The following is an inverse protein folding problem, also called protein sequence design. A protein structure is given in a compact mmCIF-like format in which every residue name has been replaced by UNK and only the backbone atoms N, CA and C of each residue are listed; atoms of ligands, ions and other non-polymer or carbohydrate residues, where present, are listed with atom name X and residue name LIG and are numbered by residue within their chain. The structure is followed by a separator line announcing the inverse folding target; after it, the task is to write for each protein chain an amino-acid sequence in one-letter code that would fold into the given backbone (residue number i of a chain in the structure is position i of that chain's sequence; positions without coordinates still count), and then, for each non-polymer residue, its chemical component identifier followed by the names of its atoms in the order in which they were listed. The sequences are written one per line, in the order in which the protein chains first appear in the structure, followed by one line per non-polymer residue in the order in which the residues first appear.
data_IF_022052107179
#
_entry.id   IF_022052107179
#
_cell.length_a   1.000
_cell.length_b   1.000
_cell.length_c   1.000
_cell.angle_alpha   90.00
_cell.angle_beta   90.00
_cell.angle_gamma   90.00
#
_symmetry.space_group_name_H-M   'P 1'
#
loop_
_entity.id
_entity.type
_entity.pdbx_description
1 polymer ?
#
# COMPACT_ATOMS: atom_id res chain seq x y z
N UNK A 1 17.63 8.68 -29.15
CA UNK A 1 17.98 8.72 -27.40
C UNK A 1 17.99 7.07 -27.42
N UNK A 2 18.29 6.60 -25.87
CA UNK A 2 18.15 5.25 -26.05
C UNK A 2 16.79 4.47 -25.65
N UNK A 3 16.58 3.57 -25.70
CA UNK A 3 15.33 3.06 -25.97
C UNK A 3 15.65 2.50 -24.56
N UNK A 4 14.43 3.02 -23.65
CA UNK A 4 15.05 2.49 -21.96
C UNK A 4 13.52 1.60 -21.56
N UNK A 5 14.57 0.78 -21.06
CA UNK A 5 13.70 -0.47 -20.40
C UNK A 5 13.10 0.62 -18.62
N UNK A 6 11.67 0.23 -18.66
CA UNK A 6 11.18 0.79 -17.27
C UNK A 6 10.25 -0.14 -16.69
N UNK A 7 11.15 -0.79 -15.38
CA UNK A 7 10.29 -2.05 -14.79
C UNK A 7 9.72 -1.76 -13.66
N UNK A 8 8.87 -1.71 -13.18
CA UNK A 8 8.07 -2.12 -12.18
C UNK A 8 7.91 -3.83 -11.16
N UNK A 9 8.66 -4.15 -9.78
CA UNK A 9 8.53 -5.28 -9.78
C UNK A 9 7.40 -5.06 -8.26
N UNK A 10 6.83 -5.84 -8.07
CA UNK A 10 6.40 -6.51 -6.56
C UNK A 10 7.39 -7.38 -5.68
N UNK A 11 7.26 -6.68 -4.68
CA UNK A 11 8.10 -7.27 -3.85
C UNK A 11 7.64 -8.16 -2.57
N UNK A 12 8.35 -8.66 -1.50
CA UNK A 12 7.81 -8.97 -0.26
C UNK A 12 9.20 -8.66 0.24
N UNK A 13 9.09 -8.45 1.10
CA UNK A 13 10.51 -8.07 2.38
C UNK A 13 11.33 -8.90 2.77
N UNK A 14 12.39 -8.67 2.84
CA UNK A 14 13.42 -9.84 2.74
C UNK A 14 13.65 -11.18 2.01
N UNK A 15 12.48 -11.35 0.82
CA UNK A 15 12.14 -12.60 0.37
C UNK A 15 13.21 -12.35 -1.12
N UNK A 16 14.82 -12.05 -0.93
CA UNK A 16 15.74 -11.99 -2.15
C UNK A 16 15.71 -12.85 -3.13
N UNK A 17 15.09 -14.28 -3.01
CA UNK A 17 15.06 -15.20 -4.29
C UNK A 17 14.19 -15.20 -4.81
N UNK A 18 12.79 -14.39 -4.29
CA UNK A 18 11.35 -14.20 -5.29
C UNK A 18 11.55 -12.82 -5.64
N UNK A 19 12.06 -11.48 -5.18
CA UNK A 19 12.30 -10.10 -5.46
C UNK A 19 13.23 -10.45 -7.12
N UNK A 20 14.64 -11.06 -6.33
CA UNK A 20 15.55 -11.45 -7.70
C UNK A 20 14.76 -12.00 -8.78
N UNK A 21 14.22 -13.14 -8.71
CA UNK A 21 13.55 -13.48 -9.95
C UNK A 21 12.42 -12.36 -10.92
N UNK A 22 11.68 -11.58 -9.98
CA UNK A 22 10.77 -10.67 -10.52
C UNK A 22 11.78 -9.35 -10.98
N UNK A 23 12.79 -9.29 -11.15
CA UNK A 23 13.62 -8.37 -11.71
C UNK A 23 14.24 -8.65 -12.89
N UNK A 24 14.66 -10.30 -12.69
CA UNK A 24 15.74 -10.65 -14.03
C UNK A 24 14.08 -10.98 -15.26
N UNK A 25 12.74 -11.36 -14.76
CA UNK A 25 11.85 -11.47 -15.67
C UNK A 25 11.40 -10.10 -16.07
N UNK A 26 11.46 -9.22 -15.68
CA UNK A 26 10.77 -7.94 -16.14
C UNK A 26 12.16 -7.27 -16.74
N UNK A 27 13.35 -7.58 -16.49
CA UNK A 27 14.42 -7.04 -17.18
C UNK A 27 14.58 -7.76 -18.70
N UNK A 28 14.42 -9.41 -18.52
CA UNK A 28 14.51 -9.99 -20.16
C UNK A 28 13.21 -9.57 -20.69
N UNK A 29 12.14 -9.14 -20.46
CA UNK A 29 11.05 -8.21 -21.34
C UNK A 29 11.61 -7.62 -21.64
N UNK A 30 11.71 -6.63 -21.39
CA UNK A 30 12.94 -5.41 -21.57
C UNK A 30 13.33 -5.73 -22.63
N UNK A 31 14.63 -6.23 -22.76
CA UNK A 31 15.81 -7.04 -23.35
C UNK A 31 14.41 -7.66 -25.24
N UNK A 32 13.36 -8.65 -24.97
CA UNK A 32 12.97 -9.00 -25.57
C UNK A 32 12.46 -7.79 -26.76
N UNK A 33 11.81 -7.06 -25.86
CA UNK A 33 11.36 -5.27 -26.95
C UNK A 33 12.62 -4.25 -27.50
N UNK A 34 13.93 -5.13 -27.04
CA UNK A 34 15.09 -4.14 -27.29
C UNK A 34 15.29 -2.82 -26.78
N UNK A 35 15.06 -2.99 -25.43
CA UNK A 35 15.81 -1.74 -24.70
C UNK A 35 17.39 -1.83 -24.62
N UNK A 36 17.78 -0.55 -24.80
CA UNK A 36 19.32 -0.42 -24.24
C UNK A 36 19.63 0.02 -22.95
N UNK A 37 18.87 0.18 -22.06
CA UNK A 37 19.18 0.51 -20.96
C UNK A 37 17.75 0.09 -20.11
N UNK A 38 18.08 -0.26 -19.04
CA UNK A 38 16.49 -1.03 -17.84
C UNK A 38 16.74 0.22 -16.79
N UNK A 39 16.16 0.64 -16.32
CA UNK A 39 15.85 1.34 -14.93
C UNK A 39 14.81 0.73 -14.21
N UNK A 40 15.70 0.81 -12.82
CA UNK A 40 14.40 -0.61 -11.75
C UNK A 40 14.54 0.66 -10.42
N UNK A 41 13.35 0.49 -9.77
CA UNK A 41 13.04 1.45 -8.74
C UNK A 41 14.14 0.97 -6.95
N UNK A 42 14.27 1.61 -6.68
CA UNK A 42 14.86 1.33 -5.40
C UNK A 42 14.53 0.44 -4.36
N UNK A 43 15.17 -0.37 -3.93
CA UNK A 43 15.08 -1.56 -2.52
C UNK A 43 13.96 -2.71 -3.37
N UNK A 44 14.00 -2.76 -4.80
CA UNK A 44 13.39 -3.61 -4.86
C UNK A 44 14.32 -5.20 -5.07
N UNK A 45 15.40 -5.31 -4.62
CA UNK A 45 16.14 -6.43 -3.84
C UNK A 45 15.55 -7.04 -2.74
N UNK A 46 15.32 -5.65 -1.58
CA UNK A 46 14.78 -5.77 -0.60
C UNK A 46 13.31 -5.58 0.04
N UNK A 47 12.76 -5.21 -0.69
CA UNK A 47 11.19 -4.44 -0.65
C UNK A 47 11.86 -3.21 0.42
N UNK A 48 10.12 -2.26 0.91
CA UNK A 48 10.52 -1.24 1.21
C UNK A 48 10.67 -1.33 2.75
N UNK A 49 9.45 -1.97 3.15
CA UNK A 49 8.84 -2.05 4.86
C UNK A 49 9.77 -3.18 5.23
N UNK A 50 11.16 -3.01 5.42
CA UNK A 50 11.93 -3.71 5.60
C UNK A 50 11.85 -3.99 7.58
N UNK A 51 11.99 -2.73 8.22
CA UNK A 51 11.28 -2.50 9.58
C UNK A 51 12.97 -2.81 10.58
N UNK A 52 13.35 -3.82 11.07
CA UNK A 52 14.07 -4.57 11.93
C UNK A 52 14.60 -5.64 11.21
N UNK A 53 14.34 -6.14 10.23
CA UNK A 53 15.01 -7.40 9.44
C UNK A 53 16.30 -6.56 8.80
N UNK A 54 16.29 -5.34 8.24
CA UNK A 54 17.71 -4.45 7.85
C UNK A 54 18.40 -4.26 8.66
N UNK A 55 18.27 -4.75 10.16
CA UNK A 55 19.05 -4.53 11.48
C UNK A 55 19.88 -6.11 11.48
N UNK A 56 19.52 -6.97 10.90
CA UNK A 56 19.99 -8.38 11.13
C UNK A 56 21.42 -8.33 9.80
N UNK A 57 22.65 -9.10 10.42
CA UNK A 57 23.30 -9.58 9.86
C UNK A 57 22.90 -10.44 8.90
N UNK A 58 22.26 -11.35 8.78
CA UNK A 58 22.02 -12.45 8.08
C UNK A 58 21.26 -11.68 6.86
N UNK A 59 20.06 -10.55 6.88
CA UNK A 59 19.95 -10.01 6.12
C UNK A 59 21.09 -8.98 5.28
N UNK A 60 21.40 -8.38 5.85
CA UNK A 60 22.76 -7.94 4.84
C UNK A 60 23.53 -8.76 3.92
N UNK A 61 23.60 -10.02 4.71
CA UNK A 61 24.35 -10.48 3.65
C UNK A 61 23.98 -11.28 2.67
N UNK A 62 22.27 -12.08 3.14
CA UNK A 62 21.85 -12.29 1.83
C UNK A 62 21.35 -11.15 0.48
N UNK A 63 21.37 -10.19 1.35
CA UNK A 63 20.95 -8.21 0.31
C UNK A 63 22.20 -8.54 -0.97
N UNK A 64 23.57 -8.46 0.19
CA UNK A 64 24.53 -8.84 -0.78
C UNK A 64 24.97 -9.57 -1.64
N UNK A 65 24.73 -11.17 -1.30
CA UNK A 65 24.42 -12.14 -1.91
C UNK A 65 23.90 -12.01 -3.55
N UNK A 66 22.48 -11.79 -3.49
CA UNK A 66 21.67 -11.41 -4.08
C UNK A 66 21.96 -10.07 -5.40
N UNK A 67 22.47 -9.30 -4.88
CA UNK A 67 22.92 -8.48 -5.01
C UNK A 67 23.97 -8.78 -6.90
N UNK A 68 24.65 -9.29 -5.84
CA UNK A 68 25.90 -10.03 -6.76
C UNK A 68 25.50 -11.29 -7.79
N UNK A 69 24.02 -11.53 -7.21
CA UNK A 69 23.92 -12.55 -8.26
C UNK A 69 23.15 -12.09 -9.48
N UNK A 70 22.33 -10.92 -8.91
CA UNK A 70 21.55 -10.36 -10.03
C UNK A 70 22.84 -9.53 -11.13
N UNK A 71 23.62 -9.32 -10.72
CA UNK A 71 24.94 -8.28 -11.39
C UNK A 71 25.48 -9.70 -12.45
N UNK A 72 24.84 -11.00 -12.27
CA UNK A 72 26.02 -12.18 -13.07
C UNK A 72 24.64 -12.36 -13.83
N UNK A 73 23.40 -11.91 -13.86
CA UNK A 73 22.03 -12.59 -14.47
C UNK A 73 22.29 -11.03 -15.30
N UNK A 74 22.67 -10.46 -15.41
CA UNK A 74 22.70 -8.78 -16.03
C UNK A 74 23.68 -8.71 -17.35
N UNK A 75 23.16 -9.23 -18.68
CA UNK A 75 24.18 -9.00 -20.01
C UNK A 75 24.67 -7.63 -20.31
N UNK A 76 24.84 -7.42 -21.55
CA UNK A 76 24.78 -6.28 -22.29
C UNK A 76 24.53 -4.84 -22.09
N UNK A 77 23.05 -5.19 -22.19
CA UNK A 77 22.36 -3.91 -21.64
C UNK A 77 22.55 -3.51 -19.75
N UNK A 78 22.81 -2.36 -19.58
CA UNK A 78 22.85 -2.27 -18.31
C UNK A 78 21.41 -1.98 -17.64
N UNK A 79 21.23 -2.80 -16.57
CA UNK A 79 20.20 -2.30 -15.78
C UNK A 79 20.67 -1.44 -14.51
N UNK A 80 20.43 -0.45 -14.03
CA UNK A 80 20.29 0.36 -13.09
C UNK A 80 19.38 0.40 -12.34
N UNK A 81 20.06 0.23 -10.28
CA UNK A 81 18.54 0.07 -9.46
C UNK A 81 19.58 0.43 -8.53
N UNK A 82 18.87 0.87 -7.27
CA UNK A 82 18.62 1.24 -5.77
C UNK A 82 19.11 0.43 -5.20
N UNK A 83 19.93 -0.12 -4.38
CA UNK A 83 20.60 -1.22 -3.31
C UNK A 83 20.58 -0.46 -1.56
N UNK A 84 20.39 -0.72 -0.63
CA UNK A 84 20.01 -0.41 0.63
C UNK A 84 21.57 -0.89 0.80
N UNK A 85 22.52 0.16 1.40
CA UNK A 85 23.49 -0.23 2.16
C UNK A 85 23.69 0.32 3.82
N UNK A 86 24.75 0.33 4.39
CA UNK A 86 24.52 0.41 6.17
C UNK A 86 24.72 2.40 5.92
N UNK A 87 24.76 3.11 4.87
CA UNK A 87 24.39 4.72 4.61
C UNK A 87 23.46 5.31 3.93
N UNK A 88 22.93 4.17 3.50
CA UNK A 88 21.20 4.32 3.13
C UNK A 88 21.14 3.90 1.31
N UNK A 89 20.63 4.66 0.55
CA UNK A 89 20.45 3.93 -0.48
C UNK A 89 21.60 4.02 -1.99
N UNK A 90 22.59 3.32 -2.16
CA UNK A 90 23.11 3.21 -3.19
C UNK A 90 22.73 3.02 -4.52
N UNK A 91 23.03 3.63 -5.71
CA UNK A 91 23.00 3.10 -6.91
C UNK A 91 23.96 2.15 -7.68
N UNK A 92 23.39 1.73 -8.33
CA UNK A 92 24.43 0.27 -8.95
C UNK A 92 24.10 -0.27 -10.36
N UNK A 93 25.07 0.32 -11.28
CA UNK A 93 24.65 0.06 -12.89
C UNK A 93 25.25 -1.30 -13.01
N UNK A 94 24.88 -2.19 -13.39
CA UNK A 94 25.10 -3.69 -13.14
C UNK A 94 25.05 -3.72 -15.12
N UNK A 95 26.30 -4.73 -15.12
CA UNK A 95 26.71 -4.56 -16.76
C UNK A 95 27.56 -5.98 -16.72
N UNK A 96 27.30 -7.16 -17.67
CA UNK A 96 28.48 -8.08 -17.91
C UNK A 96 28.72 -8.46 -16.33
N UNK A 97 28.07 -9.29 -15.47
CA UNK A 97 28.60 -9.71 -14.18
C UNK A 97 29.46 -8.70 -13.19
N UNK A 98 29.40 -7.16 -14.01
CA UNK A 98 29.98 -6.41 -12.92
C UNK A 98 28.88 -5.42 -12.47
N UNK A 99 29.51 -4.69 -11.26
CA UNK A 99 28.75 -4.03 -10.22
C UNK A 99 29.53 -2.37 -10.20
N UNK A 100 28.81 -1.39 -10.64
CA UNK A 100 29.62 0.14 -10.34
C UNK A 100 28.56 0.46 -9.62
N UNK A 101 28.93 0.66 -8.21
CA UNK A 101 28.21 1.48 -7.53
C UNK A 101 28.49 2.78 -7.25
N UNK A 102 27.53 4.00 -7.10
CA UNK A 102 27.45 5.54 -7.06
C UNK A 102 26.85 5.69 -5.76
N UNK A 103 27.25 6.49 -5.12
CA UNK A 103 26.50 6.83 -4.06
C UNK A 103 25.81 8.19 -4.16
N UNK A 104 24.15 7.95 -4.04
CA UNK A 104 23.25 8.79 -3.68
C UNK A 104 23.74 9.33 -2.36
N UNK A 105 24.16 10.69 -2.41
CA UNK A 105 24.48 11.72 -1.43
C UNK A 105 22.83 12.07 -1.21
N UNK A 106 21.76 11.99 -0.47
CA UNK A 106 20.62 12.15 0.29
C UNK A 106 21.15 12.86 1.42
N UNK A 107 21.24 14.12 1.26
CA UNK A 107 21.67 15.12 2.56
C UNK A 107 19.75 14.84 3.07
N UNK A 108 20.19 15.37 4.59
CA UNK A 108 18.90 15.46 5.30
C UNK A 108 18.84 17.11 5.69
N UNK A 109 18.39 17.86 4.66
CA UNK A 109 18.70 19.12 4.68
C UNK A 109 17.52 19.64 3.48
N UNK A 110 16.59 19.98 4.63
CA UNK A 110 15.18 21.54 3.83
C UNK A 110 15.81 22.56 2.96
N UNK A 111 16.89 23.14 2.86
CA UNK A 111 17.77 23.67 2.21
C UNK A 111 18.65 23.51 1.75
N UNK A 112 19.12 22.68 1.31
CA UNK A 112 20.65 22.39 0.69
C UNK A 112 20.29 22.17 -1.12
N UNK A 113 21.14 22.63 -1.88
CA UNK A 113 21.45 22.19 -3.74
C UNK A 113 21.13 20.45 -3.45
N UNK A 114 20.95 19.68 -3.37
CA UNK A 114 21.39 18.60 -3.06
C UNK A 114 22.12 18.25 -4.46
N UNK A 115 23.31 17.27 -4.47
CA UNK A 115 24.36 16.97 -5.47
C UNK A 115 23.55 15.72 -6.10
N UNK A 116 22.47 15.67 -7.22
CA UNK A 116 22.17 14.52 -8.01
C UNK A 116 23.45 13.59 -8.40
N UNK A 117 23.19 12.24 -8.00
CA UNK A 117 24.31 11.57 -8.62
C UNK A 117 24.24 11.35 -9.77
N UNK A 118 25.45 11.43 -10.99
CA UNK A 118 25.28 11.02 -12.52
C UNK A 118 25.53 10.15 -12.52
N UNK A 119 25.29 9.12 -13.38
CA UNK A 119 25.54 8.00 -14.28
C UNK A 119 26.12 7.89 -15.80
N UNK A 120 27.35 7.69 -16.03
CA UNK A 120 27.50 7.85 -17.62
C UNK A 120 27.75 6.67 -18.39
N UNK A 121 26.92 6.19 -19.07
CA UNK A 121 27.00 5.21 -20.28
C UNK A 121 27.32 5.45 -21.27
N UNK A 122 28.75 5.11 -21.86
CA UNK A 122 29.15 5.14 -23.12
C UNK A 122 28.72 4.46 -24.34
N UNK A 123 27.99 4.79 -25.23
CA UNK A 123 27.55 4.49 -26.37
C UNK A 123 28.64 4.50 -27.45
N UNK A 124 29.33 3.49 -28.10
CA UNK A 124 30.80 3.35 -28.70
C UNK A 124 30.70 4.51 -29.65
N UNK A 125 29.58 5.69 -30.12
CA UNK A 125 29.69 6.84 -30.07
C UNK A 125 29.70 8.28 -29.71
N UNK A 126 28.57 7.96 -28.73
CA UNK A 126 28.17 8.83 -27.94
C UNK A 126 27.76 8.36 -26.26
N UNK A 127 28.55 9.23 -25.78
CA UNK A 127 28.01 9.80 -24.14
C UNK A 127 26.81 9.97 -23.72
N UNK A 128 26.10 9.14 -23.25
CA UNK A 128 24.56 9.03 -22.81
C UNK A 128 24.88 9.24 -20.77
N UNK A 129 24.50 10.51 -20.51
CA UNK A 129 24.51 10.48 -19.49
C UNK A 129 23.61 10.65 -18.51
N UNK A 130 23.05 9.69 -17.44
CA UNK A 130 21.90 10.11 -16.47
C UNK A 130 22.16 10.54 -15.66
N UNK A 131 21.07 11.53 -15.34
CA UNK A 131 21.33 11.86 -13.60
C UNK A 131 20.02 11.30 -13.01
N UNK A 132 20.23 10.58 -11.80
CA UNK A 132 19.41 9.74 -10.84
C UNK A 132 19.17 10.98 -9.90
N UNK A 133 17.66 11.54 -9.43
CA UNK A 133 17.37 12.08 -8.82
C UNK A 133 16.48 11.48 -7.69
N UNK A 134 17.08 10.96 -6.56
CA UNK A 134 15.86 10.59 -5.31
C UNK A 134 15.08 11.98 -4.85
N UNK A 135 14.50 11.86 -4.75
CA UNK A 135 13.39 12.71 -4.52
C UNK A 135 12.66 13.79 -5.16
N UNK A 136 13.33 14.31 -6.58
CA UNK A 136 12.74 15.59 -7.13
C UNK A 136 13.88 16.44 -7.42
N UNK A 137 14.82 16.72 -7.39
CA UNK A 137 15.95 17.43 -7.24
C UNK A 137 16.06 17.53 -8.60
N UNK A 138 16.97 18.76 -9.00
CA UNK A 138 17.27 19.24 -10.47
C UNK A 138 18.13 19.51 -11.02
N UNK A 139 19.19 18.22 -11.58
CA UNK A 139 20.48 18.26 -11.65
C UNK A 139 21.01 19.91 -11.88
N UNK A 140 22.26 19.53 -11.74
CA UNK A 140 23.19 20.93 -12.40
C UNK A 140 23.54 21.30 -13.06
N UNK A 141 23.22 22.41 -13.88
CA UNK A 141 23.11 22.93 -14.75
C UNK A 141 24.64 22.97 -15.77
N UNK A 142 25.91 22.15 -15.34
CA UNK A 142 26.59 22.13 -16.09
C UNK A 142 27.17 20.54 -16.47
N UNK A 143 26.03 20.00 -16.28
CA UNK A 143 25.88 18.38 -16.65
C UNK A 143 25.53 18.37 -18.49
N UNK A 144 26.48 18.33 -19.10
CA UNK A 144 26.50 18.88 -20.52
C UNK A 144 25.89 17.72 -21.48
N UNK A 145 25.59 16.57 -21.07
CA UNK A 145 25.16 15.44 -21.71
C UNK A 145 23.98 14.54 -20.61
N UNK A 146 23.01 15.28 -20.46
CA UNK A 146 22.06 14.99 -19.59
C UNK A 146 20.90 14.18 -20.50
N UNK A 147 20.60 12.71 -20.68
CA UNK A 147 19.52 12.33 -21.71
C UNK A 147 18.12 12.05 -21.38
N UNK A 148 18.26 11.83 -19.50
CA UNK A 148 17.15 11.76 -19.13
C UNK A 148 17.17 12.07 -17.44
N UNK A 149 16.05 12.27 -16.84
CA UNK A 149 15.81 12.50 -15.59
C UNK A 149 14.98 11.26 -14.77
N UNK A 150 15.72 10.49 -13.51
CA UNK A 150 14.83 9.21 -12.78
C UNK A 150 14.92 9.94 -11.55
N UNK A 151 13.78 10.10 -11.34
CA UNK A 151 12.86 9.88 -9.94
C UNK A 151 12.62 8.78 -9.49
N UNK A 152 12.94 8.41 -8.24
CA UNK A 152 12.50 7.18 -7.76
C UNK A 152 11.50 6.99 -6.16
N UNK A 153 10.48 7.43 -6.12
CA UNK A 153 9.80 7.87 -4.76
C UNK A 153 9.53 6.44 -4.31
N UNK A 154 9.58 6.32 -2.93
CA UNK A 154 9.57 4.82 -2.06
C UNK A 154 8.44 5.05 -1.07
N UNK A 155 7.02 5.80 -1.84
CA UNK A 155 6.33 6.37 -0.99
C UNK A 155 5.25 5.23 -1.04
N UNK A 156 4.72 4.83 0.28
CA UNK A 156 3.56 3.56 0.42
C UNK A 156 1.89 4.35 -0.36
N UNK A 157 1.11 4.30 -1.38
CA UNK A 157 0.07 4.58 -1.38
C UNK A 157 -1.10 5.09 -0.38
N UNK A 158 -1.60 6.74 -1.04
CA UNK A 158 -2.47 7.07 -0.23
C UNK A 158 -2.95 7.95 -1.32
N UNK A 159 -4.72 8.48 -1.00
CA UNK A 159 -5.36 9.17 -2.16
C UNK A 159 -5.06 10.50 -2.44
N UNK A 160 -4.39 10.44 -3.28
CA UNK A 160 -3.59 12.48 -3.86
C UNK A 160 -2.11 11.90 -3.95
N UNK A 161 -1.92 11.21 -4.21
CA UNK A 161 -0.27 10.85 -3.84
C UNK A 161 -0.02 10.85 -5.47
N UNK A 162 -0.54 10.03 -6.32
CA UNK A 162 -0.40 9.87 -7.88
C UNK A 162 -0.32 10.93 -8.84
N UNK A 163 -1.54 11.68 -7.97
CA UNK A 163 -1.88 13.40 -8.90
C UNK A 163 -0.67 14.02 -8.30
N UNK A 164 -0.44 14.58 -7.23
CA UNK A 164 0.65 15.01 -6.74
C UNK A 164 2.20 14.35 -7.32
N UNK A 165 2.77 13.65 -7.15
CA UNK A 165 3.35 12.95 -7.76
C UNK A 165 3.91 12.86 -9.64
N UNK A 166 2.83 13.12 -10.13
CA UNK A 166 3.18 12.69 -11.78
C UNK A 166 2.97 14.71 -12.02
N UNK A 167 2.35 15.43 -11.28
CA UNK A 167 2.25 16.91 -11.78
C UNK A 167 3.50 17.33 -10.91
N UNK A 168 4.33 16.96 -10.14
CA UNK A 168 5.68 17.03 -9.76
C UNK A 168 6.80 16.87 -11.37
N UNK A 169 6.41 15.24 -11.68
CA UNK A 169 7.16 14.72 -12.46
C UNK A 169 7.03 15.85 -13.88
N UNK A 170 5.61 15.73 -14.59
CA UNK A 170 5.77 17.65 -15.44
C UNK A 170 6.14 18.04 -15.61
N UNK A 171 6.03 19.05 -14.08
CA UNK A 171 6.97 20.12 -14.27
C UNK A 171 8.30 19.58 -14.03
N UNK A 172 9.07 19.00 -13.18
CA UNK A 172 10.58 18.87 -13.81
C UNK A 172 10.62 18.22 -14.95
N UNK A 173 9.75 18.01 -15.99
CA UNK A 173 10.16 17.93 -17.37
C UNK A 173 9.80 18.75 -17.82
N UNK A 174 8.90 19.50 -17.71
CA UNK A 174 8.88 21.19 -18.49
C UNK A 174 10.30 22.39 -18.17
N UNK A 175 10.72 22.34 -16.78
CA UNK A 175 11.80 23.37 -16.26
C UNK A 175 13.21 22.92 -17.02
N UNK A 176 13.39 21.29 -17.11
CA UNK A 176 14.90 20.99 -17.62
C UNK A 176 14.30 20.65 -19.26
N UNK A 177 13.55 21.03 -19.60
CA UNK A 177 13.97 20.32 -21.25
C UNK A 177 13.61 18.37 -21.57
N UNK A 178 14.02 18.00 -20.51
CA UNK A 178 14.44 16.23 -20.08
C UNK A 178 13.24 15.60 -20.07
N UNK A 179 13.13 14.42 -20.33
CA UNK A 179 12.44 12.82 -20.18
C UNK A 179 12.56 12.88 -18.94
N UNK A 180 11.77 12.83 -18.15
CA UNK A 180 11.39 12.72 -16.76
C UNK A 180 10.91 11.05 -16.76
N UNK A 181 11.51 9.71 -16.25
CA UNK A 181 11.24 8.67 -15.85
C UNK A 181 10.98 8.15 -13.85
N UNK A 182 9.72 8.09 -13.86
CA UNK A 182 9.32 8.06 -12.55
C UNK A 182 9.53 6.41 -12.31
N UNK A 183 10.11 6.11 -11.50
CA UNK A 183 10.24 4.53 -11.11
C UNK A 183 9.66 3.94 -10.17
N UNK A 184 8.67 3.35 -9.76
CA UNK A 184 8.03 3.06 -8.58
C UNK A 184 7.88 1.42 -8.45
N UNK A 185 7.73 0.63 -7.25
CA UNK A 185 7.19 -0.81 -6.73
C UNK A 185 6.13 -0.61 -6.83
N UNK A 186 5.62 -1.63 -6.59
CA UNK A 186 4.29 -1.99 -7.06
C UNK A 186 3.66 -3.00 -5.38
N UNK A 187 2.43 -2.80 -4.88
CA UNK A 187 2.09 -4.40 -5.15
C UNK A 187 1.82 -4.24 -3.08
N UNK A 188 1.65 -4.78 -2.53
CA UNK A 188 1.35 -4.79 -0.83
C UNK A 188 2.81 -5.43 -0.21
N UNK A 189 3.21 -4.43 0.60
CA UNK A 189 3.75 -5.24 1.73
C UNK A 189 3.41 -5.01 3.44
N UNK A 190 3.14 -5.96 3.83
CA UNK A 190 2.34 -5.96 4.74
C UNK A 190 0.63 -4.88 4.65
N UNK A 191 0.65 -4.23 5.75
CA UNK A 191 -0.18 -2.81 6.15
C UNK A 191 -0.58 -1.94 4.66
N UNK A 192 1.25 -1.87 3.70
CA UNK A 192 1.67 -0.63 3.20
C UNK A 192 1.31 -1.19 1.58
N UNK A 193 0.71 -0.36 0.63
CA UNK A 193 0.66 -0.60 -0.66
C UNK A 193 1.44 0.51 -1.33
N UNK A 194 2.58 -0.26 -2.28
CA UNK A 194 3.10 0.45 -3.03
C UNK A 194 2.23 1.04 -4.20
N UNK A 195 2.21 1.95 -4.86
CA UNK A 195 1.23 2.54 -6.18
C UNK A 195 1.29 1.84 -7.08
N UNK A 196 3.00 1.37 -7.60
CA UNK A 196 3.23 1.05 -8.84
C UNK A 196 3.06 2.21 -10.03
N UNK A 197 2.23 2.42 -10.94
CA UNK A 197 2.08 3.82 -11.74
C UNK A 197 3.85 4.01 -12.63
N UNK A 198 4.44 3.25 -12.62
CA UNK A 198 5.55 4.13 -13.26
C UNK A 198 5.35 4.99 -14.23
N UNK A 199 5.53 5.99 -14.25
CA UNK A 199 5.35 6.75 -15.44
C UNK A 199 6.56 7.87 -16.45
N UNK A 200 6.00 8.22 -17.53
CA UNK A 200 7.59 8.49 -18.03
C UNK A 200 6.93 9.84 -19.32
N UNK A 201 7.71 11.33 -18.77
CA UNK A 201 7.01 12.48 -19.10
C UNK A 201 8.01 12.84 -20.30
N UNK A 202 7.56 12.93 -21.32
CA UNK A 202 8.67 13.92 -22.21
C UNK A 202 9.14 15.44 -21.53
N UNK A 203 10.07 16.07 -22.36
CA UNK A 203 10.35 17.49 -21.94
C UNK A 203 9.16 18.43 -22.51
N UNK A 204 8.58 18.33 -23.03
CA UNK A 204 7.27 18.88 -23.55
C UNK A 204 6.33 18.59 -22.77
N UNK A 205 6.02 17.77 -21.78
CA UNK A 205 5.21 17.83 -20.35
C UNK A 205 3.83 16.95 -20.89
N UNK A 206 4.43 16.09 -21.83
CA UNK A 206 3.47 14.94 -22.69
C UNK A 206 3.55 13.66 -21.54
N UNK A 207 2.48 13.31 -21.32
CA UNK A 207 2.70 11.59 -20.67
C UNK A 207 3.35 10.46 -21.91
N UNK A 208 4.20 9.97 -22.07
CA UNK A 208 4.62 9.06 -22.49
C UNK A 208 4.22 7.67 -22.37
N UNK A 209 4.51 7.15 -21.48
CA UNK A 209 3.83 5.63 -20.71
C UNK A 209 3.62 5.89 -19.13
N UNK A 210 2.47 5.74 -18.80
CA UNK A 210 2.02 4.89 -17.20
C UNK A 210 2.24 3.63 -17.91
N UNK A 211 2.72 3.05 -16.31
CA UNK A 211 2.74 1.31 -16.32
C UNK A 211 1.40 0.83 -15.16
N UNK A 212 0.93 -0.05 -15.37
CA UNK A 212 -0.21 -0.44 -14.17
C UNK A 212 -0.18 0.04 -12.88
N UNK A 213 -1.34 0.25 -12.07
CA UNK A 213 -1.55 0.78 -11.13
C UNK A 213 -1.11 -0.69 -9.94
N UNK A 214 -0.52 -0.61 -8.77
CA UNK A 214 -0.42 -1.42 -7.85
C UNK A 214 -0.09 -3.04 -8.31
N UNK A 215 0.06 -3.23 -9.45
CA UNK A 215 1.07 -4.61 -10.46
C UNK A 215 2.19 -4.17 -10.94
N UNK A 216 2.90 -5.60 -10.66
CA UNK A 216 4.16 -5.66 -11.53
C UNK A 216 3.92 -5.38 -12.99
N UNK A 217 5.04 -4.65 -13.62
CA UNK A 217 4.16 -4.35 -15.10
C UNK A 217 5.93 -3.82 -16.00
N UNK A 218 6.28 -3.77 -17.11
CA UNK A 218 7.56 -2.92 -17.75
C UNK A 218 7.22 -2.27 -18.98
N UNK A 219 7.58 -1.82 -19.48
CA UNK A 219 7.55 -1.14 -21.10
C UNK A 219 8.95 -0.66 -21.46
N UNK A 220 9.41 -0.44 -22.40
CA UNK A 220 10.22 -0.11 -23.19
C UNK A 220 9.78 0.97 -23.83
N UNK A 221 10.31 2.70 -24.09
CA UNK A 221 9.93 3.58 -24.37
C UNK A 221 11.19 4.11 -24.83
N UNK A 222 10.75 4.57 -26.21
CA UNK A 222 11.41 5.55 -27.11
C UNK A 222 10.97 6.59 -27.09
N UNK A 223 11.41 7.76 -26.48
CA UNK A 223 11.38 9.73 -26.06
C UNK A 223 11.19 10.10 -27.49
N UNK A 224 11.60 9.69 -28.87
CA UNK A 224 11.57 9.85 -30.25
C UNK A 224 10.29 9.55 -30.90
N UNK A 225 9.81 8.66 -30.43
CA UNK A 225 8.69 8.12 -30.79
C UNK A 225 7.54 7.49 -29.87
N UNK A 226 6.58 8.32 -29.19
CA UNK A 226 5.92 7.80 -28.08
C UNK A 226 4.73 7.06 -28.90
N UNK A 227 4.99 5.43 -28.64
CA UNK A 227 4.11 4.80 -29.39
C UNK A 227 2.59 4.74 -28.09
N UNK A 228 2.01 5.90 -28.07
CA UNK A 228 0.50 5.73 -27.37
C UNK A 228 0.27 6.74 -26.55
N UNK A 229 -1.19 7.43 -26.91
CA UNK A 229 -1.89 7.78 -25.31
C UNK A 229 -1.71 6.87 -24.05
N UNK A 230 -1.31 7.00 -23.48
CA UNK A 230 -1.99 6.31 -21.83
C UNK A 230 -3.05 7.08 -21.82
N UNK A 231 -4.04 5.91 -21.14
CA UNK A 231 -5.43 6.29 -20.19
C UNK A 231 -4.60 7.92 -19.07
N UNK A 232 -5.95 8.22 -18.66
CA UNK A 232 -5.20 8.83 -17.50
C UNK A 232 -5.56 8.31 -16.76
N UNK A 233 -5.26 8.83 -15.26
CA UNK A 233 -5.28 8.38 -13.79
C UNK A 233 -7.04 7.83 -13.49
N UNK A 234 -6.90 6.90 -13.29
CA UNK A 234 -8.40 6.39 -12.53
C UNK A 234 -8.94 7.51 -11.35
N UNK A 235 -10.37 7.75 -11.45
CA UNK A 235 -10.67 8.76 -11.09
C UNK A 235 -10.04 8.41 -9.35
N UNK A 236 -10.08 9.08 -7.53
CA UNK A 236 -9.38 8.62 -7.06
C UNK A 236 -10.37 7.60 -6.04
N UNK A 237 -11.41 7.62 -6.37
CA UNK A 237 -12.97 6.42 -6.48
C UNK A 237 -11.72 5.04 -6.53
N UNK A 238 -11.83 4.83 -7.71
CA UNK A 238 -11.71 3.62 -8.74
C UNK A 238 -10.32 3.35 -8.13
N UNK A 239 -9.15 4.53 -7.60
CA UNK A 239 -7.94 3.93 -7.44
C UNK A 239 -8.04 3.43 -5.68
N UNK A 240 -8.93 4.21 -5.01
CA UNK A 240 -9.13 3.99 -3.57
C UNK A 240 -10.29 2.66 -3.59
N UNK A 241 -10.60 1.85 -4.84
CA UNK A 241 -11.45 0.66 -4.94
C UNK A 241 -10.48 -0.74 -4.89
N UNK A 242 -9.55 0.05 -6.39
CA UNK A 242 -8.34 -1.20 -6.62
C UNK A 242 -7.35 -1.40 -5.65
N UNK A 243 -7.04 -0.72 -4.71
CA UNK A 243 -6.22 -0.60 -3.80
C UNK A 243 -6.88 -1.50 -2.04
N UNK A 244 -7.74 -1.20 -2.00
CA UNK A 244 -8.21 -1.77 -1.40
C UNK A 244 -8.53 -3.86 -1.68
N UNK A 245 -8.85 -3.77 -3.04
CA UNK A 245 -8.57 -5.13 -3.43
C UNK A 245 -7.32 -5.75 -3.59
N UNK A 246 -6.61 -4.82 -3.98
CA UNK A 246 -5.32 -5.63 -4.28
C UNK A 246 -4.36 -5.66 -2.93
N UNK A 247 -4.62 -4.76 -2.03
CA UNK A 247 -3.89 -4.58 -0.38
C UNK A 247 -4.18 -5.80 0.38
N UNK A 248 -5.97 -6.36 0.31
CA UNK A 248 -5.97 -7.44 0.74
C UNK A 248 -5.80 -8.57 -0.48
N UNK A 249 -5.77 -8.69 -1.02
CA UNK A 249 -5.22 -9.95 -1.75
C UNK A 249 -3.72 -10.33 -1.68
N UNK A 250 -2.71 -8.97 -1.68
CA UNK A 250 -1.80 -9.30 -1.46
C UNK A 250 -1.22 -9.51 0.14
N UNK A 251 -1.55 -8.57 0.90
CA UNK A 251 -1.82 -9.40 2.38
C UNK A 251 -1.78 -10.76 2.62
N UNK A 252 -3.01 -11.40 2.38
CA UNK A 252 -3.72 -12.76 2.40
C UNK A 252 -1.95 -13.80 1.66
N UNK A 253 -1.77 -13.35 0.24
CA UNK A 253 -1.15 -14.64 -0.37
C UNK A 253 0.03 -14.26 0.20
N UNK A 254 0.74 -12.55 0.41
CA UNK A 254 1.96 -12.61 0.67
C UNK A 254 2.29 -13.19 2.28
N UNK A 255 0.87 -13.83 2.96
CA UNK A 255 1.21 -14.20 4.70
C UNK A 255 1.37 -15.98 4.61
N UNK A 256 1.06 -16.11 3.04
CA UNK A 256 1.39 -17.46 3.38
C UNK A 256 -0.03 -18.77 4.15
N UNK A 257 -0.80 -18.38 4.47
CA UNK A 257 -1.99 -18.83 4.72
C UNK A 257 -2.69 -19.48 3.71
N UNK A 258 -3.25 -20.76 3.66
CA UNK A 258 -3.61 -21.67 2.73
C UNK A 258 -5.18 -21.21 2.85
N UNK A 259 -5.71 -21.05 4.22
CA UNK A 259 -7.46 -20.73 4.44
C UNK A 259 -7.55 -19.20 4.73
N UNK A 260 -8.98 -18.65 5.12
CA UNK A 260 -9.22 -17.61 5.43
C UNK A 260 -9.99 -18.13 6.63
N UNK A 261 -10.47 -17.01 7.83
CA UNK A 261 -11.45 -17.70 8.27
C UNK A 261 -12.15 -15.89 8.54
N UNK A 262 -13.54 -15.73 8.62
CA UNK A 262 -14.21 -14.29 9.48
C UNK A 262 -15.41 -14.57 10.17
N UNK A 263 -16.04 -13.49 10.93
CA UNK A 263 -16.70 -13.62 11.60
C UNK A 263 -18.24 -12.80 10.63
N UNK A 264 -19.49 -13.39 9.87
CA UNK A 264 -20.23 -13.61 9.49
C UNK A 264 -21.65 -12.79 10.19
N UNK A 265 -21.75 -11.56 10.52
CA UNK A 265 -22.47 -10.69 11.35
C UNK A 265 -23.57 -10.32 9.69
N UNK A 266 -24.84 -10.34 10.06
CA UNK A 266 -25.88 -8.94 9.23
C UNK A 266 -25.69 -7.71 9.32
N UNK A 267 -24.08 -7.51 9.82
CA UNK A 267 -23.73 -5.97 9.26
C UNK A 267 -23.07 -6.36 7.85
N UNK A 268 -23.21 -5.12 7.05
CA UNK A 268 -23.05 -5.00 5.71
C UNK A 268 -21.45 -4.93 5.77
N UNK A 269 -20.43 -4.49 6.66
CA UNK A 269 -19.15 -4.73 6.40
C UNK A 269 -18.96 -6.03 6.41
N UNK A 270 -19.24 -7.09 7.14
CA UNK A 270 -18.97 -8.80 7.12
C UNK A 270 -19.41 -8.76 5.58
N UNK A 271 -20.12 -8.89 5.33
CA UNK A 271 -20.92 -9.79 3.97
C UNK A 271 -20.09 -8.70 2.91
N UNK A 272 -19.90 -7.59 2.57
CA UNK A 272 -18.64 -6.65 1.94
C UNK A 272 -17.54 -7.49 1.79
N UNK A 273 -16.92 -7.86 3.35
CA UNK A 273 -15.78 -8.46 3.18
C UNK A 273 -15.57 -9.80 2.57
N UNK A 274 -16.52 -10.50 3.03
CA UNK A 274 -16.79 -11.91 2.25
C UNK A 274 -17.15 -11.60 0.91
N UNK A 275 -18.19 -10.82 0.01
CA UNK A 275 -17.89 -10.26 -1.45
C UNK A 275 -16.27 -10.42 -1.59
N UNK A 276 -15.71 -9.05 -1.33
CA UNK A 276 -14.03 -9.07 -1.49
C UNK A 276 -13.02 -10.07 -1.54
N UNK A 277 -13.31 -10.86 -0.41
CA UNK A 277 -12.50 -12.12 -0.57
C UNK A 277 -12.49 -12.87 -1.67
N UNK A 278 -13.87 -13.39 -1.76
CA UNK A 278 -14.52 -14.03 -3.23
C UNK A 278 -13.94 -13.46 -4.60
N UNK A 279 -14.16 -12.25 -4.64
CA UNK A 279 -13.88 -11.81 -5.93
C UNK A 279 -12.01 -11.59 -6.24
N UNK A 280 -11.43 -11.26 -4.86
CA UNK A 280 -9.41 -11.09 -5.17
C UNK A 280 -9.23 -12.63 -4.70
N UNK A 281 -9.81 -13.20 -4.20
CA UNK A 281 -8.75 -14.48 -3.92
C UNK A 281 -9.64 -15.88 -3.93
N UNK A 282 -10.23 -16.15 -5.59
CA UNK A 282 -10.98 -16.93 -5.63
C UNK A 282 -10.65 -18.28 -5.47
N UNK A 283 -9.66 -18.69 -5.38
CA UNK A 283 -9.02 -20.04 -5.07
C UNK A 283 -8.90 -20.62 -3.65
N UNK A 284 -9.24 -19.38 -2.50
CA UNK A 284 -8.75 -19.95 -1.21
C UNK A 284 -9.64 -19.76 -0.51
N UNK A 285 -9.68 -21.02 0.21
CA UNK A 285 -10.96 -22.00 1.71
C UNK A 285 -10.96 -20.64 2.23
N UNK A 286 -12.38 -20.19 2.06
CA UNK A 286 -12.92 -19.11 2.73
C UNK A 286 -14.00 -19.95 3.78
N UNK A 287 -14.03 -19.78 5.17
CA UNK A 287 -14.87 -20.15 6.00
C UNK A 287 -15.48 -19.04 7.16
N UNK A 288 -16.65 -18.91 7.05
CA UNK A 288 -17.81 -18.10 7.54
C UNK A 288 -17.95 -18.68 8.89
N UNK A 289 -17.38 -17.26 10.14
CA UNK A 289 -18.50 -18.28 11.40
C UNK A 289 -19.75 -17.36 11.37
N UNK A 290 -20.82 -18.25 11.68
CA UNK A 290 -22.33 -17.29 11.90
C UNK A 290 -22.84 -17.92 13.47
N UNK A 291 -22.25 -16.81 14.39
CA UNK A 291 -22.82 -16.77 15.77
C UNK A 291 -24.12 -17.30 15.86
N UNK A 292 -24.26 -17.45 17.35
CA UNK A 292 -25.00 -18.28 17.38
C UNK A 292 -25.72 -17.30 19.09
N UNK A 293 -26.02 -16.15 19.02
CA UNK A 293 -26.25 -15.30 19.60
C UNK A 293 -27.80 -14.87 20.04
N UNK A 294 -28.17 -14.61 21.35
CA UNK A 294 -29.52 -14.49 21.78
C UNK A 294 -29.61 -12.86 20.78
N UNK A 295 -31.08 -13.26 20.69
CA UNK A 295 -31.52 -11.68 19.85
C UNK A 295 -31.10 -11.58 18.51
N UNK A 296 -30.49 -12.72 17.97
CA UNK A 296 -30.62 -12.41 16.27
C UNK A 296 -31.84 -13.71 15.54
N UNK A 297 -32.55 -12.65 15.21
CA UNK A 297 -33.61 -13.36 14.40
C UNK A 297 -32.67 -14.71 13.09
N UNK A 298 -34.25 -15.84 13.32
CA UNK A 298 -33.83 -16.86 12.35
C UNK A 298 -33.61 -16.60 11.02
N UNK A 299 -34.37 -15.76 11.21
CA UNK A 299 -34.30 -14.92 9.54
C UNK A 299 -33.12 -14.09 8.56
N UNK A 300 -32.60 -13.77 10.22
CA UNK A 300 -31.06 -12.98 9.99
C UNK A 300 -29.94 -13.94 9.20
N UNK A 301 -30.41 -15.10 10.25
CA UNK A 301 -29.41 -15.99 10.03
C UNK A 301 -29.02 -17.05 8.61
N UNK A 302 -30.47 -17.13 8.42
CA UNK A 302 -30.80 -17.93 6.70
C UNK A 302 -30.61 -17.03 5.55
N UNK A 303 -30.90 -16.06 5.57
CA UNK A 303 -30.13 -14.54 4.98
C UNK A 303 -28.86 -14.69 4.50
N UNK A 304 -27.93 -14.90 5.75
CA UNK A 304 -26.38 -15.00 5.96
C UNK A 304 -25.80 -16.10 5.10
N UNK A 305 -27.11 -17.34 5.93
CA UNK A 305 -26.14 -18.84 4.93
C UNK A 305 -27.11 -18.31 3.64
N UNK A 306 -27.93 -17.75 3.24
CA UNK A 306 -27.77 -17.80 1.65
C UNK A 306 -27.37 -17.02 0.99
N UNK A 307 -26.65 -15.91 1.51
CA UNK A 307 -25.55 -15.41 1.14
C UNK A 307 -23.70 -16.13 0.78
N UNK A 308 -23.93 -16.55 1.95
CA UNK A 308 -22.41 -17.10 2.16
C UNK A 308 -22.70 -18.49 0.31
N UNK A 309 -23.90 -19.20 1.12
CA UNK A 309 -23.83 -20.16 -0.31
C UNK A 309 -23.60 -19.06 -1.43
N UNK A 310 -24.32 -18.78 -2.26
CA UNK A 310 -24.23 -17.88 -3.12
C UNK A 310 -22.57 -17.56 -3.69
N UNK A 311 -22.13 -17.29 -2.48
CA UNK A 311 -20.93 -16.21 -2.38
C UNK A 311 -19.44 -17.61 -2.26
N UNK A 312 -20.21 -18.87 -2.39
CA UNK A 312 -19.29 -19.93 -2.15
C UNK A 312 -18.41 -20.13 -1.06
N UNK A 313 -18.94 -19.45 0.17
CA UNK A 313 -18.46 -19.28 1.44
C UNK A 313 -18.74 -20.28 2.12
N UNK A 314 -17.76 -21.62 3.20
CA UNK A 314 -18.02 -22.70 3.95
C UNK A 314 -18.91 -21.92 5.09
N UNK A 315 -19.90 -22.10 5.59
CA UNK A 315 -20.45 -21.45 6.88
C UNK A 315 -19.83 -22.65 8.12
N UNK A 316 -20.20 -22.02 9.53
CA UNK A 316 -19.99 -23.02 10.48
C UNK A 316 -20.32 -21.95 11.35
N UNK A 317 -21.29 -22.49 12.27
CA UNK A 317 -22.06 -21.69 13.53
C UNK A 317 -21.37 -21.91 14.81
N UNK A 318 -21.05 -21.09 15.30
CA UNK A 318 -20.55 -21.10 16.76
C UNK A 318 -21.84 -20.34 17.73
N UNK A 319 -22.08 -21.00 19.01
CA UNK A 319 -22.60 -21.03 19.94
C UNK A 319 -21.81 -21.12 21.19
N UNK A 320 -22.27 -20.43 22.32
CA UNK A 320 -21.60 -20.10 23.56
C UNK A 320 -22.55 -21.11 24.79
N UNK A 321 -21.91 -21.57 25.45
CA UNK A 321 -23.03 -22.34 26.22
C UNK A 321 -23.34 -21.41 27.59
N UNK A 322 -24.54 -21.53 28.07
CA UNK A 322 -24.98 -20.56 28.52
C UNK A 322 -24.68 -20.57 29.96
N UNK A 323 -23.46 -20.98 30.57
CA UNK A 323 -23.54 -20.96 31.77
C UNK A 323 -21.93 -20.46 31.69
N UNK A 324 -21.40 -19.67 30.92
CA UNK A 324 -20.15 -19.42 31.29
C UNK A 324 -19.85 -18.06 32.13
N UNK A 325 -20.51 -18.29 33.69
CA UNK A 325 -19.98 -17.43 34.69
C UNK A 325 -19.29 -16.01 33.80
N UNK A 326 -20.70 -15.27 33.53
CA UNK A 326 -20.43 -13.64 34.02
C UNK A 326 -18.97 -13.17 32.47
N UNK A 327 -18.57 -14.08 31.31
CA UNK A 327 -17.65 -13.97 29.86
C UNK A 327 -18.59 -12.98 29.48
N UNK A 328 -18.29 -11.81 28.91
CA UNK A 328 -18.69 -11.47 27.44
C UNK A 328 -18.92 -12.23 26.34
N UNK A 329 -20.03 -12.83 26.00
CA UNK A 329 -20.36 -13.59 25.01
C UNK A 329 -19.69 -13.16 23.68
N UNK A 330 -19.89 -11.84 23.31
CA UNK A 330 -18.80 -11.71 22.07
C UNK A 330 -17.17 -11.45 21.85
N UNK A 331 -16.86 -11.58 23.72
CA UNK A 331 -15.65 -11.97 23.76
C UNK A 331 -15.15 -13.51 23.38
N UNK A 332 -15.61 -14.56 24.18
CA UNK A 332 -16.00 -15.62 24.11
C UNK A 332 -16.22 -16.26 22.68
N UNK A 333 -17.01 -15.62 21.76
CA UNK A 333 -16.97 -16.32 20.37
C UNK A 333 -15.73 -15.79 19.73
N UNK A 334 -15.71 -14.49 19.63
CA UNK A 334 -14.31 -14.11 19.31
C UNK A 334 -13.16 -15.36 19.22
N UNK A 335 -12.60 -15.61 20.73
CA UNK A 335 -11.57 -16.73 21.23
C UNK A 335 -12.03 -17.86 20.36
N UNK A 336 -12.93 -18.03 20.57
CA UNK A 336 -13.48 -19.73 19.58
C UNK A 336 -13.17 -19.69 18.28
N UNK A 337 -13.54 -18.36 17.59
CA UNK A 337 -13.11 -18.63 16.54
C UNK A 337 -11.19 -18.28 16.26
N UNK A 338 -10.86 -17.56 17.05
CA UNK A 338 -9.48 -17.33 17.32
C UNK A 338 -8.75 -18.92 17.41
N UNK A 339 -9.07 -19.55 18.15
CA UNK A 339 -8.69 -20.81 19.03
C UNK A 339 -9.09 -22.08 17.13
N UNK A 340 -9.63 -21.65 16.73
CA UNK A 340 -10.44 -22.69 15.53
C UNK A 340 -9.04 -21.91 14.11
N UNK A 341 -9.22 -21.00 14.11
CA UNK A 341 -8.28 -20.38 13.10
C UNK A 341 -6.39 -21.18 13.46
N UNK A 342 -6.16 -21.32 14.66
CA UNK A 342 -4.81 -21.68 15.10
C UNK A 342 -4.82 -23.13 14.81
N UNK A 343 -6.05 -23.69 15.16
CA UNK A 343 -6.03 -25.30 14.69
C UNK A 343 -5.64 -25.63 13.49
N UNK A 344 -6.39 -25.20 12.33
CA UNK A 344 -6.46 -24.92 11.10
C UNK A 344 -5.51 -24.21 9.95
N UNK A 345 -4.38 -23.50 11.09
CA UNK A 345 -3.85 -22.60 10.35
C UNK A 345 -4.62 -21.80 9.70
N UNK A 346 -5.31 -21.11 9.47
CA UNK A 346 -6.23 -20.21 9.01
C UNK A 346 -6.11 -18.80 9.41
N UNK A 347 -6.04 -17.84 8.61
CA UNK A 347 -6.14 -16.27 8.73
C UNK A 347 -7.18 -15.64 9.22
N UNK A 348 -7.18 -14.95 10.21
CA UNK A 348 -8.54 -14.63 11.02
C UNK A 348 -8.67 -13.10 10.41
N UNK A 349 -9.62 -13.21 9.53
CA UNK A 349 -10.02 -11.22 9.72
C UNK A 349 -11.14 -10.82 10.33
N UNK A 350 -11.15 -9.73 10.54
CA UNK A 350 -12.01 -8.96 11.10
C UNK A 350 -12.76 -7.63 9.71
N UNK A 351 -13.78 -8.11 9.99
CA UNK A 351 -14.71 -6.56 9.46
C UNK A 351 -14.81 -5.17 9.89
N UNK A 352 -13.96 -5.05 11.06
CA UNK A 352 -14.15 -2.95 11.70
C UNK A 352 -13.93 -2.58 10.17
N UNK A 353 -14.53 -1.68 10.75
CA UNK A 353 -14.30 -0.43 9.64
C UNK A 353 -14.32 0.63 10.45
N UNK A 354 -13.22 1.74 9.52
CA UNK A 354 -12.89 3.10 10.53
C UNK A 354 -13.46 3.51 11.79
N UNK A 355 -14.84 3.65 11.40
CA UNK A 355 -15.85 3.88 11.97
C UNK A 355 -16.05 3.09 13.27
N UNK A 356 -15.80 2.08 13.71
CA UNK A 356 -16.33 0.93 14.59
C UNK A 356 -14.81 1.36 15.48
N UNK A 357 -13.25 1.57 14.71
CA UNK A 357 -12.14 1.57 15.21
C UNK A 357 -12.26 2.79 16.22
N UNK A 358 -12.78 4.11 15.42
CA UNK A 358 -12.57 5.28 16.11
C UNK A 358 -13.85 5.39 17.45
N UNK A 359 -14.72 4.73 17.35
CA UNK A 359 -15.71 4.44 18.31
C UNK A 359 -15.80 3.43 19.39
N UNK A 360 -15.02 2.83 19.31
CA UNK A 360 -14.04 1.54 19.70
C UNK A 360 -14.45 1.83 21.62
N UNK A 361 -15.22 1.31 22.37
CA UNK A 361 -14.57 0.85 23.62
C UNK A 361 -13.34 0.28 24.10
N UNK A 362 -12.90 0.67 25.17
CA UNK A 362 -11.35 0.19 25.60
C UNK A 362 -10.82 -1.28 25.15
N UNK A 363 -12.11 -1.91 25.05
CA UNK A 363 -12.16 -3.25 24.94
C UNK A 363 -12.84 -3.70 23.74
N UNK A 364 -11.95 -4.35 22.79
CA UNK A 364 -12.73 -4.83 21.57
C UNK A 364 -12.38 -6.42 21.35
N UNK A 365 -12.51 -7.42 22.09
CA UNK A 365 -12.67 -8.70 21.73
C UNK A 365 -12.04 -9.21 20.02
N UNK A 366 -13.29 -8.75 19.44
CA UNK A 366 -13.32 -9.27 17.90
C UNK A 366 -11.66 -8.55 16.93
N UNK A 367 -11.71 -7.30 17.90
CA UNK A 367 -10.53 -6.78 16.89
C UNK A 367 -9.38 -7.52 17.10
N UNK A 368 -9.16 -7.52 18.50
CA UNK A 368 -8.22 -8.17 19.21
C UNK A 368 -7.38 -9.81 18.80
N UNK A 369 -8.70 -10.54 18.24
CA UNK A 369 -8.50 -11.94 18.19
C UNK A 369 -8.66 -12.15 16.82
N UNK A 370 -8.44 -10.56 15.83
CA UNK A 370 -7.79 -10.97 14.33
C UNK A 370 -6.55 -10.70 13.96
N UNK A 371 -5.95 -11.36 13.08
CA UNK A 371 -4.87 -11.18 12.57
C UNK A 371 -4.71 -9.94 11.51
N UNK A 372 -5.99 -9.96 10.64
CA UNK A 372 -5.62 -8.13 9.67
C UNK A 372 -7.01 -8.12 9.88
N UNK A 373 -6.98 -6.74 9.35
CA UNK A 373 -8.72 -5.72 9.60
C UNK A 373 -8.51 -4.85 8.12
N UNK A 374 -8.70 -5.15 6.91
CA UNK A 374 -8.66 -4.84 5.86
C UNK A 374 -9.54 -3.88 5.61
N UNK A 375 -10.62 -3.41 6.38
CA UNK A 375 -11.46 -2.43 5.98
C UNK A 375 -11.04 -1.28 7.27
N UNK A 376 -10.26 -1.47 8.15
CA UNK A 376 -10.05 -0.62 9.41
C UNK A 376 -9.64 0.88 9.27
N UNK A 377 -9.30 1.24 7.67
CA UNK A 377 -8.92 2.41 7.32
C UNK A 377 -10.01 3.34 6.97
N UNK A 378 -11.31 2.96 6.58
CA UNK A 378 -12.18 2.94 5.99
C UNK A 378 -13.66 3.17 6.67
N UNK A 379 -13.91 4.32 6.82
CA UNK A 379 -15.27 4.59 7.13
C UNK A 379 -16.34 4.05 6.69
N UNK A 380 -17.68 4.03 7.53
CA UNK A 380 -18.95 3.13 7.02
C UNK A 380 -19.22 3.73 5.90
N UNK A 381 -19.50 5.45 5.89
CA UNK A 381 -19.75 6.31 4.24
C UNK A 381 -18.97 6.00 3.10
N UNK A 382 -17.64 6.07 3.69
CA UNK A 382 -16.41 5.81 2.19
C UNK A 382 -16.80 4.14 1.69
N UNK A 383 -17.02 3.16 2.48
CA UNK A 383 -17.17 2.37 2.07
C UNK A 383 -18.32 2.06 1.17
N UNK A 384 -19.61 3.04 2.09
CA UNK A 384 -20.62 2.57 0.56
C UNK A 384 -20.63 3.60 -0.22
N UNK A 385 -20.21 4.62 -0.27
CA UNK A 385 -19.53 5.25 -1.65
C UNK A 385 -18.74 4.10 -2.94
N UNK A 386 -17.98 3.63 -2.25
CA UNK A 386 -17.24 2.71 -3.40
C UNK A 386 -18.03 1.80 -3.46
N UNK A 387 -18.69 0.72 -2.81
CA UNK A 387 -20.07 -0.23 -2.85
C UNK A 387 -21.17 -0.04 -2.93
N UNK A 388 -21.51 0.72 -3.41
CA UNK A 388 -22.76 1.13 -3.55
C UNK A 388 -23.73 -0.29 -3.88
N UNK A 389 -24.86 -0.19 -2.82
CA UNK A 389 -25.64 -1.29 -2.97
C UNK A 389 -25.33 -2.59 -1.87
N UNK A 390 -23.79 -2.27 -1.37
CA UNK A 390 -23.33 -3.15 -0.05
C UNK A 390 -23.98 -2.52 1.47
N UNK A 391 -23.31 -1.42 1.64
CA UNK A 391 -23.61 -0.30 2.64
C UNK A 391 -24.64 0.80 2.68
N UNK A 392 -25.30 0.90 3.20
CA UNK A 392 -26.13 2.27 3.10
C UNK A 392 -26.51 2.68 4.98
N UNK A 393 -25.72 3.97 4.79
CA UNK A 393 -25.20 4.44 6.51
C UNK A 393 -26.41 5.26 6.83
N UNK A 394 -27.36 4.75 7.76
CA UNK A 394 -28.12 6.15 8.11
C UNK A 394 -27.44 7.35 7.80
N UNK A 395 -28.89 8.55 8.18
CA UNK A 395 -28.45 9.63 8.13
C UNK A 395 -27.18 10.24 9.24
N UNK A 396 -27.54 9.81 10.30
CA UNK A 396 -26.77 10.00 11.75
C UNK A 396 -25.47 9.24 11.34
N UNK A 397 -25.28 8.00 11.28
CA UNK A 397 -24.09 7.20 10.54
C UNK A 397 -23.11 8.12 10.00
N UNK A 398 -23.66 8.80 9.00
CA UNK A 398 -23.18 9.12 7.78
C UNK A 398 -22.55 11.04 8.48
N UNK A 399 -23.21 11.48 9.13
CA UNK A 399 -23.03 12.66 9.79
C UNK A 399 -22.01 12.63 11.37
N UNK A 400 -22.00 11.32 11.43
CA UNK A 400 -20.90 10.92 12.50
C UNK A 400 -19.83 10.45 12.05
N UNK A 401 -19.97 9.81 10.97
CA UNK A 401 -18.44 9.39 9.82
C UNK A 401 -17.98 11.29 9.57
N UNK A 402 -18.46 11.80 8.63
CA UNK A 402 -17.89 13.29 8.62
C UNK A 402 -17.71 14.09 9.82
N UNK A 403 -18.03 14.01 10.70
CA UNK A 403 -17.30 14.35 12.26
C UNK A 403 -16.35 14.01 12.22
N UNK A 404 -16.05 12.46 12.22
CA UNK A 404 -14.78 11.82 12.73
C UNK A 404 -13.31 12.03 11.91
N UNK A 405 -14.03 11.99 10.55
CA UNK A 405 -12.80 12.17 9.42
C UNK A 405 -12.63 14.23 9.01
N UNK A 406 -13.38 14.58 9.65
CA UNK A 406 -12.96 16.13 10.41
C UNK A 406 -11.70 16.45 11.65
N UNK A 407 -12.46 15.50 12.36
CA UNK A 407 -11.37 15.35 13.79
C UNK A 407 -10.49 14.69 13.37
N UNK A 408 -10.37 13.59 12.77
CA UNK A 408 -8.63 12.87 12.81
C UNK A 408 -8.07 12.48 11.79
N UNK A 409 -8.90 12.78 10.58
CA UNK A 409 -8.00 12.85 9.19
C UNK A 409 -7.72 14.79 8.91
N UNK A 410 -8.82 14.99 8.73
CA UNK A 410 -8.76 16.76 8.85
C UNK A 410 -7.76 17.35 9.80
N UNK A 411 -7.78 16.77 10.94
CA UNK A 411 -7.44 17.69 11.81
C UNK A 411 -7.89 18.99 12.42
N UNK A 412 -9.12 19.11 11.95
CA UNK A 412 -10.09 20.20 12.91
C UNK A 412 -10.55 20.19 14.08
N UNK A 413 -10.26 21.31 14.91
CA UNK A 413 -9.96 20.94 16.37
C UNK A 413 -11.85 20.54 16.12
N UNK A 414 -12.12 20.04 17.65
CA UNK A 414 -13.81 20.32 17.93
C UNK A 414 -14.32 21.14 18.06
N UNK A 415 -13.76 22.84 18.67
CA UNK A 415 -13.94 23.86 18.63
C UNK A 415 -14.38 24.20 17.65
N UNK A 416 -13.44 24.37 16.09
CA UNK A 416 -13.83 24.59 15.35
C UNK A 416 -14.98 24.39 14.86
N UNK A 417 -15.24 22.84 14.77
CA UNK A 417 -16.34 21.96 14.51
C UNK A 417 -17.72 22.46 14.72
N UNK A 418 -17.45 22.81 16.42
CA UNK A 418 -18.76 23.41 17.31
C UNK A 418 -18.99 24.55 16.75
N UNK A 419 -18.43 25.57 16.42
CA UNK A 419 -18.43 26.67 16.36
C UNK A 419 -18.97 27.11 14.00
N UNK A 420 -19.10 25.88 13.96
CA UNK A 420 -19.48 26.01 12.13
C UNK A 420 -20.83 25.00 12.36
N UNK A 421 -20.51 24.27 13.21
CA UNK A 421 -22.29 23.21 13.39
C UNK A 421 -22.58 23.17 14.47
N UNK A 422 -23.50 24.31 15.44
CA UNK A 422 -23.21 24.60 17.09
C UNK A 422 -24.28 23.99 17.49
N UNK A 423 -25.88 22.88 16.14
CA UNK A 423 -26.30 22.74 17.07
C UNK A 423 -26.13 20.74 17.18
N UNK A 424 -25.12 20.39 16.54
CA UNK A 424 -24.25 19.49 16.94
C UNK A 424 -22.96 19.08 17.65
N UNK A 425 -22.94 20.23 18.67
CA UNK A 425 -21.75 20.52 19.77
C UNK A 425 -22.10 19.08 20.73
N UNK A 426 -22.94 18.61 21.14
CA UNK A 426 -22.95 17.42 22.04
C UNK A 426 -22.49 16.49 21.45
N UNK A 427 -22.54 16.46 20.00
CA UNK A 427 -22.46 14.85 19.16
C UNK A 427 -20.66 14.89 19.04
N UNK A 428 -20.04 16.23 18.46
CA UNK A 428 -19.00 16.54 18.34
C UNK A 428 -17.80 16.43 19.02
N UNK A 429 -18.44 16.91 20.31
CA UNK A 429 -17.33 16.41 21.89
C UNK A 429 -17.31 15.35 22.52
N UNK A 430 -19.00 14.47 21.90
CA UNK A 430 -19.04 12.91 22.43
C UNK A 430 -18.06 12.46 21.49
N UNK A 431 -18.01 12.24 20.20
CA UNK A 431 -16.74 11.36 19.34
C UNK A 431 -15.79 11.91 19.42
N UNK A 432 -15.10 12.98 19.73
CA UNK A 432 -14.06 13.29 20.47
C UNK A 432 -13.62 12.56 21.72
N UNK A 433 -14.64 12.69 22.90
CA UNK A 433 -14.34 11.89 23.46
C UNK A 433 -14.26 10.27 23.32
N UNK A 434 -14.81 9.99 22.87
CA UNK A 434 -14.73 8.46 22.40
C UNK A 434 -13.84 8.18 21.57
N UNK A 435 -13.12 9.08 20.70
CA UNK A 435 -11.81 8.56 20.28
C UNK A 435 -10.54 8.98 20.97
N UNK A 436 -10.06 9.92 21.74
CA UNK A 436 -9.46 9.52 22.82
C UNK A 436 -9.65 8.20 23.81
N UNK A 437 -10.60 7.88 24.20
CA UNK A 437 -11.05 6.63 24.59
C UNK A 437 -10.49 5.97 24.11
N UNK A 438 -10.47 5.32 22.61
CA UNK A 438 -10.33 4.56 21.90
C UNK A 438 -8.92 4.25 21.60
N UNK A 439 -8.41 5.46 22.26
CA UNK A 439 -6.61 5.26 21.54
C UNK A 439 -6.16 3.76 22.00
N UNK A 440 -6.37 3.84 23.61
CA UNK A 440 -5.08 2.40 23.76
C UNK A 440 -5.66 0.97 22.96
N UNK A 441 -6.94 0.84 22.45
CA UNK A 441 -8.23 -0.05 21.83
C UNK A 441 -6.96 0.16 20.51
N UNK A 442 -6.53 1.20 19.58
CA UNK A 442 -6.21 1.33 18.45
C UNK A 442 -4.86 1.03 18.17
N UNK A 443 -4.17 1.05 19.42
CA UNK A 443 -2.94 1.01 19.47
C UNK A 443 -2.77 -1.05 19.44
N UNK A 444 -3.24 -1.22 19.75
CA UNK A 444 -3.30 -2.53 19.87
C UNK A 444 -3.75 -3.47 18.99
N UNK A 445 -4.46 -3.02 18.16
CA UNK A 445 -4.60 -3.58 16.89
C UNK A 445 -4.01 -4.30 16.13
N UNK A 446 -4.63 -5.30 15.45
CA UNK A 446 -3.25 -5.66 14.44
C UNK A 446 -3.77 -4.74 12.94
N UNK A 447 -2.53 -5.71 12.13
CA UNK A 447 -2.37 -4.79 11.06
C UNK A 447 -3.97 -4.36 10.25
N UNK A 448 -3.88 -3.14 9.75
CA UNK A 448 -4.91 -2.37 9.15
C UNK A 448 -4.27 -2.23 7.69
N UNK A 449 -4.89 -2.32 6.70
CA UNK A 449 -4.23 -1.88 5.11
C UNK A 449 -4.51 -0.35 5.52
N UNK A 450 -3.68 0.53 5.46
CA UNK A 450 -3.04 1.96 5.43
C UNK A 450 -3.55 2.89 3.92
N UNK A 451 -4.60 3.43 3.69
CA UNK A 451 -5.20 3.31 2.34
C UNK A 451 -5.65 4.96 2.59
N UNK A 452 -6.13 5.61 3.32
CA UNK A 452 -6.07 7.20 3.76
C UNK A 452 -5.39 7.48 4.50
N UNK A 453 -4.10 7.02 4.99
CA UNK A 453 -3.51 7.76 6.56
C UNK A 453 -2.42 7.61 5.73
N UNK A 454 -0.83 8.68 5.71
CA UNK A 454 0.03 8.71 5.61
C UNK A 454 0.86 8.04 6.88
N UNK A 455 1.90 6.48 6.43
CA UNK A 455 2.63 6.13 7.19
C UNK A 455 3.31 6.87 8.76
N UNK A 456 3.25 6.70 9.83
CA UNK A 456 3.60 7.23 10.72
C UNK A 456 3.31 8.82 10.91
N UNK A 457 2.46 9.02 9.95
CA UNK A 457 1.50 10.39 10.82
C UNK A 457 0.34 10.26 11.98
N UNK A 458 0.43 8.95 12.43
CA UNK A 458 -0.71 8.50 12.39
C UNK A 458 -1.14 8.12 14.70
N UNK A 459 0.01 8.40 15.24
CA UNK A 459 -0.11 8.15 16.67
C UNK A 459 -0.16 9.46 17.53
N UNK A 460 -1.32 9.71 17.57
CA UNK A 460 -1.56 10.74 18.78
C UNK A 460 -0.48 10.26 19.90
N UNK A 461 0.31 10.96 20.76
CA UNK A 461 0.86 10.62 22.02
C UNK A 461 -0.10 10.01 23.02
N UNK A 462 0.40 9.04 23.52
CA UNK A 462 -0.41 8.19 24.71
C UNK A 462 -0.91 9.15 25.88
N UNK A 463 -0.58 10.13 26.31
CA UNK A 463 -0.52 10.82 27.00
C UNK A 463 -0.16 12.15 26.30
N UNK A 464 -1.01 13.07 26.71
CA UNK A 464 -1.04 14.67 26.13
C UNK A 464 -2.53 15.14 26.96
N UNK A 465 -2.24 15.94 27.12
CA UNK A 465 -3.28 16.92 27.81
C UNK A 465 -3.52 18.30 26.82
N UNK A 466 -3.84 18.11 25.67
CA UNK A 466 -4.19 19.38 24.44
C UNK A 466 -5.70 19.49 24.70
N UNK A 467 -6.33 20.85 25.17
CA UNK A 467 -7.54 20.85 25.21
C UNK A 467 -7.77 21.67 24.04
N UNK A 468 -8.93 20.99 23.23
CA UNK A 468 -9.55 21.70 22.34
C UNK A 468 -11.00 21.82 22.47
#
# INVERSE_FOLDING_TARGET
MLKTGLIQPETIPGHFPRNLRTIVELYRSCLDTGAELVLCPPLALSGVHTGELALRSGFRTQHRAALAYLAREIADVPLLLGAADAEGIRFHLLRNGLSFPRQAVIPPSPHGKERVPVFGIRRTEDEAVFSVAPGGGIPPPHVSATCLLLRTPANAWHEGLLEQDEEEARLTARETGLPVFTARLAGGEGPFLLPGASSVWSGNENLLKRLRLFERDSAVISPENPTGTDSPLPSPEQQLRHALRKGMEDFILKSGYGAVCLNLLENSASLLLAELLKETCPSLEVTGFLPSLPGIPEETRERVQAFAGTAGIGVRTVSFPAKAGGLDEKAAIAWLIRQWAEEEGALLLSSLTGTDIMTAPRFLPAALAADFIPLGDLYETELANLFPGFISPAPEAARRDGFLIRLHREHESATELVNRFPESEREIRRLQRQARASEWTRLKLPPRLMLRSIPGTQETPYIHRLAD
#
